data_IF_458651150432
#
_entry.id   IF_458651150432
#
_cell.length_a   1.000
_cell.length_b   1.000
_cell.length_c   1.000
_cell.angle_alpha   90.00
_cell.angle_beta   90.00
_cell.angle_gamma   90.00
#
_symmetry.space_group_name_H-M   'P 1'
#
loop_
_entity.id
_entity.type
_entity.pdbx_description
1 polymer ?
#
# COMPACT_ATOMS: atom_id res chain seq x y z
N UNK A 1 -2.79 -46.10 -132.36
CA UNK A 1 -2.15 -45.44 -131.43
C UNK A 1 -1.77 -45.86 -130.38
N UNK A 2 -0.80 -47.63 -130.29
CA UNK A 2 0.30 -46.82 -129.76
C UNK A 2 0.70 -46.70 -128.47
N UNK A 3 1.74 -47.48 -127.39
CA UNK A 3 2.51 -48.22 -127.56
C UNK A 3 3.28 -48.96 -126.75
N UNK A 4 2.65 -50.09 -126.20
CA UNK A 4 3.80 -50.95 -125.30
C UNK A 4 5.23 -50.49 -125.44
N UNK A 5 6.56 -51.02 -124.50
CA UNK A 5 6.76 -52.08 -123.73
C UNK A 5 7.38 -51.48 -122.81
N UNK A 6 7.77 -52.15 -121.64
CA UNK A 6 7.94 -53.69 -121.49
C UNK A 6 8.14 -54.27 -119.92
N UNK A 7 8.01 -55.61 -119.43
CA UNK A 7 8.59 -55.96 -118.30
C UNK A 7 10.10 -56.45 -117.99
N UNK A 8 10.17 -56.17 -116.34
CA UNK A 8 11.08 -56.91 -116.15
C UNK A 8 11.05 -57.68 -114.27
N UNK A 9 11.39 -58.78 -114.58
CA UNK A 9 11.51 -59.51 -113.39
C UNK A 9 13.20 -59.24 -112.92
N UNK A 10 13.02 -59.38 -111.57
CA UNK A 10 14.62 -59.88 -111.27
C UNK A 10 14.19 -60.09 -109.61
N UNK A 11 14.39 -60.69 -108.78
CA UNK A 11 14.41 -61.13 -107.06
C UNK A 11 15.79 -61.05 -106.42
N UNK A 12 16.04 -60.26 -105.76
CA UNK A 12 17.40 -60.85 -104.51
C UNK A 12 16.66 -60.06 -103.33
N UNK A 13 16.61 -61.42 -102.55
CA UNK A 13 16.56 -60.98 -100.91
C UNK A 13 18.11 -61.47 -100.90
N UNK A 14 19.32 -60.00 -99.95
CA UNK A 14 20.17 -60.15 -99.92
C UNK A 14 20.85 -61.27 -98.82
N UNK A 15 22.20 -61.29 -99.38
CA UNK A 15 23.19 -62.50 -99.51
C UNK A 15 23.17 -63.06 -98.10
N UNK A 16 22.89 -63.97 -97.44
CA UNK A 16 23.51 -64.84 -96.99
C UNK A 16 24.26 -66.22 -96.99
N UNK A 17 24.80 -66.28 -98.18
CA UNK A 17 25.40 -67.28 -98.69
C UNK A 17 26.12 -68.19 -97.55
N UNK A 18 25.99 -69.55 -97.29
CA UNK A 18 25.76 -70.44 -96.68
C UNK A 18 26.84 -71.60 -97.59
N UNK A 19 28.30 -70.53 -97.65
CA UNK A 19 29.25 -71.68 -97.84
C UNK A 19 29.87 -71.71 -96.90
N UNK A 20 30.46 -73.09 -96.10
CA UNK A 20 30.81 -74.13 -96.02
C UNK A 20 32.11 -74.25 -94.82
N UNK A 21 31.17 -73.52 -93.70
CA UNK A 21 31.91 -74.01 -92.60
C UNK A 21 30.77 -75.00 -91.80
N UNK A 22 30.25 -76.32 -91.97
CA UNK A 22 29.82 -76.96 -91.42
C UNK A 22 31.45 -77.74 -90.99
N UNK A 23 32.00 -77.39 -89.88
CA UNK A 23 32.90 -78.36 -88.98
C UNK A 23 32.38 -77.66 -87.59
N UNK A 24 32.35 -79.04 -86.67
CA UNK A 24 32.38 -79.23 -85.43
C UNK A 24 31.44 -77.82 -84.09
N UNK A 25 30.40 -77.96 -84.64
CA UNK A 25 29.27 -78.34 -83.04
C UNK A 25 28.26 -79.62 -83.50
N UNK A 26 28.46 -80.05 -82.95
CA UNK A 26 27.96 -81.65 -82.43
C UNK A 26 26.78 -81.73 -82.38
N UNK A 27 25.26 -81.87 -82.06
CA UNK A 27 24.58 -82.47 -81.77
C UNK A 27 23.11 -81.59 -81.81
N UNK A 28 23.30 -81.01 -82.56
CA UNK A 28 21.56 -80.06 -82.66
C UNK A 28 21.20 -79.67 -84.25
N UNK A 29 20.00 -80.24 -84.03
CA UNK A 29 19.52 -80.17 -85.12
C UNK A 29 18.86 -78.05 -85.55
N UNK A 30 18.62 -78.00 -86.60
CA UNK A 30 18.55 -76.67 -87.47
C UNK A 30 17.32 -75.95 -86.69
N UNK A 31 16.00 -76.80 -85.77
CA UNK A 31 14.65 -76.61 -85.22
C UNK A 31 15.17 -75.86 -84.08
N UNK A 32 16.57 -76.49 -83.55
CA UNK A 32 16.79 -76.11 -82.34
C UNK A 32 17.75 -74.62 -81.99
N UNK A 33 18.59 -74.42 -82.94
CA UNK A 33 19.06 -73.28 -83.46
C UNK A 33 18.18 -72.04 -83.86
N UNK A 34 17.02 -72.35 -84.51
CA UNK A 34 15.97 -71.25 -84.75
C UNK A 34 15.56 -71.00 -83.17
N UNK A 35 15.45 -72.50 -82.62
CA UNK A 35 14.25 -72.21 -81.24
C UNK A 35 15.64 -71.08 -79.87
N UNK A 36 17.11 -71.44 -80.22
CA UNK A 36 17.89 -71.00 -79.21
C UNK A 36 17.93 -69.24 -79.38
N UNK A 37 18.03 -68.84 -80.90
CA UNK A 37 18.04 -67.54 -81.31
C UNK A 37 16.42 -67.08 -81.00
N UNK A 38 15.39 -67.65 -80.78
CA UNK A 38 14.32 -66.63 -80.31
C UNK A 38 14.30 -67.03 -79.04
N UNK A 39 14.50 -67.49 -78.23
CA UNK A 39 14.74 -67.51 -76.93
C UNK A 39 15.82 -66.24 -76.56
N UNK A 40 16.59 -66.47 -76.71
CA UNK A 40 17.56 -64.88 -76.93
C UNK A 40 17.39 -63.79 -77.26
N UNK A 41 16.34 -63.65 -78.44
CA UNK A 41 15.56 -62.33 -78.31
C UNK A 41 14.49 -62.10 -77.84
N UNK A 42 13.70 -62.61 -76.98
CA UNK A 42 12.87 -62.84 -76.09
C UNK A 42 13.47 -62.27 -74.67
N UNK A 43 14.28 -62.95 -74.52
CA UNK A 43 14.81 -62.24 -72.89
C UNK A 43 15.96 -61.65 -73.07
N UNK A 44 16.33 -60.94 -74.71
CA UNK A 44 17.26 -59.45 -74.71
C UNK A 44 15.58 -58.30 -74.65
N UNK A 45 14.61 -58.75 -75.00
CA UNK A 45 12.97 -58.16 -75.00
C UNK A 45 12.84 -58.13 -73.20
N UNK A 46 12.68 -59.52 -72.83
CA UNK A 46 12.21 -59.18 -71.25
C UNK A 46 12.99 -58.18 -70.68
N UNK A 47 14.58 -58.47 -70.92
CA UNK A 47 15.41 -57.60 -70.28
C UNK A 47 15.76 -55.99 -70.35
N UNK A 48 15.21 -55.73 -71.66
CA UNK A 48 14.78 -54.05 -72.36
C UNK A 48 13.44 -53.53 -71.11
N UNK A 49 12.77 -54.21 -71.38
CA UNK A 49 10.65 -54.50 -70.82
C UNK A 49 11.63 -54.19 -69.22
N UNK A 50 12.26 -54.92 -68.48
CA UNK A 50 12.82 -54.51 -66.73
C UNK A 50 13.03 -53.31 -66.52
N UNK A 51 14.28 -53.00 -67.73
CA UNK A 51 15.22 -51.63 -67.86
C UNK A 51 14.08 -50.65 -67.69
N UNK A 52 13.32 -50.56 -68.68
CA UNK A 52 12.64 -49.10 -69.07
C UNK A 52 11.46 -49.56 -67.69
N UNK A 53 10.73 -50.62 -67.23
CA UNK A 53 10.04 -50.29 -65.54
C UNK A 53 11.06 -49.84 -64.47
N UNK A 54 11.98 -50.30 -64.57
CA UNK A 54 13.21 -49.71 -63.37
C UNK A 54 13.43 -48.10 -63.62
N UNK A 55 13.19 -47.59 -64.95
CA UNK A 55 13.65 -46.22 -64.92
C UNK A 55 12.51 -45.50 -64.96
N UNK A 56 11.32 -46.10 -64.74
CA UNK A 56 9.76 -45.72 -64.37
C UNK A 56 9.42 -45.83 -63.18
N UNK A 57 9.84 -46.28 -62.15
CA UNK A 57 10.37 -46.73 -60.56
C UNK A 57 10.87 -45.56 -60.75
N UNK A 58 12.12 -45.63 -60.88
CA UNK A 58 13.14 -44.64 -60.70
C UNK A 58 12.54 -42.97 -60.33
N UNK A 59 11.58 -42.74 -61.64
CA UNK A 59 11.25 -41.88 -62.22
C UNK A 59 10.24 -41.48 -61.13
N UNK A 60 9.25 -41.88 -60.54
CA UNK A 60 7.77 -42.36 -59.95
C UNK A 60 8.31 -41.93 -58.61
N UNK A 61 9.70 -42.61 -57.91
CA UNK A 61 10.24 -42.01 -56.84
C UNK A 61 10.83 -40.84 -56.45
N UNK A 62 11.10 -40.47 -57.76
CA UNK A 62 12.35 -39.10 -57.66
C UNK A 62 10.93 -37.94 -57.22
N UNK A 63 10.03 -38.04 -57.94
CA UNK A 63 8.48 -37.51 -57.73
C UNK A 63 7.95 -37.58 -56.92
N UNK A 64 7.95 -38.32 -56.00
CA UNK A 64 7.00 -38.50 -54.87
C UNK A 64 8.22 -37.68 -54.04
N UNK A 65 9.45 -37.98 -53.91
CA UNK A 65 10.25 -37.49 -52.96
C UNK A 65 10.22 -35.43 -53.12
N UNK A 66 10.53 -35.49 -54.48
CA UNK A 66 9.71 -33.81 -54.80
C UNK A 66 8.54 -33.03 -54.41
N UNK A 67 7.56 -34.17 -54.19
CA UNK A 67 6.25 -33.70 -53.75
C UNK A 67 6.46 -33.73 -52.13
N UNK A 68 6.99 -34.78 -51.57
CA UNK A 68 7.20 -34.59 -50.12
C UNK A 68 7.65 -33.37 -49.70
N UNK A 69 9.10 -33.09 -50.43
CA UNK A 69 9.99 -31.92 -50.11
C UNK A 69 9.40 -30.58 -50.52
N UNK A 70 8.11 -30.45 -51.27
CA UNK A 70 7.53 -29.28 -51.69
C UNK A 70 6.23 -29.05 -50.02
N UNK A 71 6.08 -30.12 -49.82
CA UNK A 71 4.70 -30.39 -48.75
C UNK A 71 5.36 -30.06 -47.70
N UNK A 72 6.44 -30.51 -46.83
CA UNK A 72 7.39 -30.11 -46.12
C UNK A 72 7.64 -28.70 -45.75
N UNK A 73 8.24 -28.39 -46.95
CA UNK A 73 8.48 -26.71 -46.87
C UNK A 73 7.07 -25.83 -46.63
N UNK A 74 6.08 -25.93 -47.08
CA UNK A 74 4.58 -25.34 -46.99
C UNK A 74 4.16 -25.65 -45.59
N UNK A 75 4.09 -26.80 -45.16
CA UNK A 75 4.06 -26.91 -43.55
C UNK A 75 4.81 -26.52 -42.63
N UNK A 76 6.05 -26.16 -42.81
CA UNK A 76 6.84 -25.04 -41.65
C UNK A 76 6.36 -24.00 -42.08
N UNK A 77 6.49 -23.39 -43.46
CA UNK A 77 5.57 -22.43 -43.61
C UNK A 77 4.49 -21.49 -43.05
N UNK A 78 3.66 -22.51 -42.89
CA UNK A 78 2.11 -22.34 -42.27
C UNK A 78 2.32 -22.38 -40.65
N UNK A 79 3.41 -23.34 -40.43
CA UNK A 79 3.57 -23.39 -38.80
C UNK A 79 4.54 -21.93 -38.51
N UNK A 80 5.19 -21.11 -38.96
CA UNK A 80 6.09 -20.22 -39.02
C UNK A 80 5.13 -19.17 -38.85
N UNK A 81 3.97 -18.97 -39.63
CA UNK A 81 2.61 -17.80 -39.84
C UNK A 81 1.81 -18.18 -38.81
N UNK A 82 1.57 -19.38 -38.56
CA UNK A 82 0.34 -19.45 -37.26
C UNK A 82 1.40 -19.18 -35.43
N UNK A 83 2.65 -19.42 -35.36
CA UNK A 83 3.43 -18.95 -34.50
C UNK A 83 3.60 -17.72 -34.38
N UNK A 84 4.04 -17.07 -35.53
CA UNK A 84 3.60 -15.14 -35.74
C UNK A 84 2.46 -14.35 -35.28
N UNK A 85 1.48 -15.27 -36.01
CA UNK A 85 -0.20 -14.79 -35.39
C UNK A 85 -0.56 -14.75 -33.86
N UNK A 86 -0.19 -16.19 -33.56
CA UNK A 86 -0.19 -16.39 -31.70
C UNK A 86 0.46 -15.59 -31.14
N UNK A 87 1.66 -15.28 -31.43
CA UNK A 87 2.71 -14.26 -30.75
C UNK A 87 2.03 -13.20 -30.55
N UNK A 88 1.86 -12.56 -31.29
CA UNK A 88 0.96 -11.02 -32.11
C UNK A 88 -0.04 -10.77 -31.43
N UNK A 89 -0.74 -12.19 -31.43
CA UNK A 89 -2.21 -12.18 -30.54
C UNK A 89 -2.03 -12.39 -28.79
N UNK A 90 -0.95 -13.13 -28.36
CA UNK A 90 -0.64 -13.21 -26.94
C UNK A 90 0.11 -12.28 -26.82
N UNK A 91 0.88 -11.04 -27.27
CA UNK A 91 1.57 -9.73 -27.19
C UNK A 91 0.42 -8.78 -27.39
N UNK A 92 -0.74 -8.73 -27.62
CA UNK A 92 -1.94 -7.86 -27.95
C UNK A 92 -2.61 -8.14 -26.94
N UNK A 93 -2.48 -9.51 -26.18
CA UNK A 93 -3.65 -10.02 -25.49
C UNK A 93 -3.22 -9.43 -23.98
N UNK A 94 -1.65 -9.50 -23.86
CA UNK A 94 -1.08 -9.06 -22.78
C UNK A 94 -1.31 -7.82 -22.47
N UNK A 95 -0.80 -6.92 -23.67
CA UNK A 95 -0.99 -5.47 -23.77
C UNK A 95 -2.39 -4.80 -23.20
N UNK A 96 -3.22 -5.17 -23.80
CA UNK A 96 -5.04 -5.15 -23.40
C UNK A 96 -5.29 -5.67 -21.84
N UNK A 97 -4.70 -6.67 -21.34
CA UNK A 97 -4.63 -7.11 -19.65
C UNK A 97 -3.72 -6.17 -18.68
N UNK A 98 -2.76 -5.76 -19.03
CA UNK A 98 -1.56 -4.71 -18.48
C UNK A 98 -2.79 -3.28 -18.05
N UNK A 99 -3.34 -2.72 -19.33
CA UNK A 99 -3.52 -1.78 -19.54
C UNK A 99 -5.47 -1.98 -18.78
N UNK A 100 -6.02 -2.44 -18.60
CA UNK A 100 -7.42 -2.75 -18.10
C UNK A 100 -6.79 -3.03 -16.79
N UNK A 101 -5.48 -3.71 -16.09
CA UNK A 101 -5.15 -4.20 -14.75
C UNK A 101 -4.83 -2.42 -13.96
N UNK A 102 -4.02 -1.87 -14.63
CA UNK A 102 -3.77 -0.60 -14.40
C UNK A 102 -4.97 0.86 -13.83
N UNK A 103 -5.79 0.90 -15.53
CA UNK A 103 -7.07 1.06 -15.13
C UNK A 103 -8.09 0.61 -14.08
N UNK A 104 -8.30 -0.15 -14.00
CA UNK A 104 -8.71 -1.19 -13.08
C UNK A 104 -8.32 -0.72 -11.77
N UNK A 105 -6.88 -0.88 -11.34
CA UNK A 105 -6.25 -0.85 -9.83
C UNK A 105 -6.18 0.85 -9.74
N UNK A 106 -6.24 1.56 -10.43
CA UNK A 106 -6.64 3.16 -10.07
C UNK A 106 -7.88 3.67 -10.01
N UNK A 107 -9.00 3.33 -10.62
CA UNK A 107 -10.17 3.59 -10.52
C UNK A 107 -10.91 2.76 -9.33
N UNK A 108 -10.16 1.19 -8.79
CA UNK A 108 -10.43 1.22 -7.59
C UNK A 108 -9.77 1.86 -6.31
N UNK A 109 -8.32 2.06 -6.28
CA UNK A 109 -7.67 3.23 -5.56
C UNK A 109 -8.43 4.16 -5.56
N UNK A 110 -8.98 4.90 -6.31
CA UNK A 110 -9.66 6.06 -6.38
C UNK A 110 -11.00 6.27 -5.10
N UNK A 111 -11.59 5.11 -5.86
CA UNK A 111 -13.06 4.89 -5.04
C UNK A 111 -12.76 4.79 -3.53
N UNK A 112 -11.59 3.72 -3.17
CA UNK A 112 -11.26 3.76 -1.81
C UNK A 112 -10.95 4.39 -1.01
N UNK A 113 -10.28 5.75 -1.66
CA UNK A 113 -9.63 6.42 -0.88
C UNK A 113 -10.81 7.86 -1.01
N UNK A 114 -11.66 7.71 -1.53
CA UNK A 114 -12.38 8.61 -1.38
C UNK A 114 -13.62 8.49 -0.25
N UNK A 115 -13.86 6.82 -0.40
CA UNK A 115 -14.71 6.58 0.59
C UNK A 115 -14.30 6.73 2.11
N UNK A 116 -12.57 6.53 2.17
CA UNK A 116 -11.81 6.38 3.24
C UNK A 116 -11.70 8.01 3.88
N UNK A 117 -12.09 8.85 2.85
CA UNK A 117 -11.46 9.99 3.18
C UNK A 117 -13.24 10.71 3.42
N UNK A 118 -13.92 10.34 3.32
CA UNK A 118 -15.11 10.56 3.46
C UNK A 118 -15.14 10.23 5.27
N UNK A 119 -15.57 8.82 5.74
CA UNK A 119 -15.21 8.44 6.73
C UNK A 119 -14.03 8.91 7.72
N UNK A 120 -12.99 9.00 7.27
CA UNK A 120 -12.12 10.22 8.27
C UNK A 120 -12.75 11.58 8.27
N UNK A 121 -13.38 12.33 7.41
CA UNK A 121 -14.26 13.48 7.59
C UNK A 121 -15.08 13.59 8.80
N UNK A 122 -16.37 12.73 8.70
CA UNK A 122 -16.97 12.04 9.72
C UNK A 122 -16.66 12.02 10.67
N UNK A 123 -15.87 10.94 10.79
CA UNK A 123 -14.84 10.66 12.26
C UNK A 123 -14.47 11.90 13.07
N UNK A 124 -14.01 12.85 12.14
CA UNK A 124 -13.18 14.37 12.36
C UNK A 124 -14.19 14.98 12.60
N UNK A 125 -15.29 15.35 12.13
CA UNK A 125 -16.26 16.05 12.85
C UNK A 125 -17.14 15.85 14.16
N UNK A 126 -17.38 14.49 14.44
CA UNK A 126 -17.41 13.89 15.75
C UNK A 126 -16.45 14.34 16.71
N UNK A 127 -15.50 14.38 16.24
CA UNK A 127 -14.36 13.95 17.21
C UNK A 127 -14.27 15.10 17.51
N UNK A 128 -14.27 16.40 16.90
CA UNK A 128 -14.31 18.00 17.31
C UNK A 128 -15.86 18.65 18.10
N UNK A 129 -16.72 17.75 17.81
CA UNK A 129 -17.94 18.42 18.80
C UNK A 129 -17.39 18.02 19.84
N UNK A 130 -17.33 16.19 20.23
CA UNK A 130 -16.92 16.02 21.25
C UNK A 130 -15.94 16.93 22.43
N UNK A 131 -15.16 16.83 21.96
CA UNK A 131 -13.63 17.26 22.23
C UNK A 131 -14.38 19.25 23.17
N UNK A 132 -14.60 19.94 21.65
CA UNK A 132 -15.20 21.25 22.03
C UNK A 132 -16.08 21.53 23.65
N UNK A 133 -16.99 20.27 23.41
CA UNK A 133 -18.19 20.24 24.71
C UNK A 133 -16.88 19.75 25.71
N UNK A 134 -16.31 19.00 25.69
CA UNK A 134 -15.30 18.81 27.15
C UNK A 134 -14.21 19.81 27.45
N UNK A 135 -13.93 20.74 26.27
CA UNK A 135 -13.15 22.32 26.98
C UNK A 135 -14.05 23.24 27.44
N UNK A 136 -14.99 23.03 26.51
CA UNK A 136 -16.12 23.77 27.57
C UNK A 136 -16.57 23.74 28.44
N UNK A 137 -16.96 22.32 28.61
CA UNK A 137 -17.41 21.95 30.20
C UNK A 137 -16.08 22.19 31.12
N UNK A 138 -14.78 22.01 30.75
CA UNK A 138 -13.95 22.18 31.77
C UNK A 138 -13.22 23.78 32.04
N UNK A 139 -13.82 24.40 31.37
CA UNK A 139 -13.47 26.21 31.14
C UNK A 139 -14.25 26.73 32.00
N UNK A 140 -15.84 26.08 31.85
CA UNK A 140 -17.19 26.35 32.94
C UNK A 140 -16.47 25.65 34.29
N UNK A 141 -16.13 24.58 34.70
CA UNK A 141 -15.53 24.41 35.75
C UNK A 141 -14.69 25.16 36.51
N UNK A 142 -13.74 25.38 36.06
CA UNK A 142 -12.64 25.99 36.33
C UNK A 142 -13.11 27.65 36.58
N UNK A 143 -13.90 28.58 35.64
CA UNK A 143 -14.17 29.28 35.77
C UNK A 143 -15.00 29.48 37.25
N UNK A 144 -16.01 28.75 37.99
CA UNK A 144 -16.53 28.21 38.95
C UNK A 144 -15.40 28.12 40.15
N UNK A 145 -15.09 27.26 40.13
CA UNK A 145 -14.13 26.72 41.26
C UNK A 145 -13.13 28.23 41.49
N UNK A 146 -13.00 28.78 40.62
CA UNK A 146 -11.76 30.34 41.08
C UNK A 146 -12.69 31.27 41.45
N UNK A 147 -14.48 31.49 40.97
CA UNK A 147 -15.18 32.36 41.36
C UNK A 147 -15.67 32.08 43.15
N UNK A 148 -15.96 30.57 42.98
CA UNK A 148 -16.36 29.83 44.01
C UNK A 148 -15.00 30.23 45.40
N UNK A 149 -13.66 30.31 44.96
CA UNK A 149 -12.36 30.66 45.73
C UNK A 149 -12.27 31.98 46.26
N UNK A 150 -12.56 32.88 45.26
CA UNK A 150 -12.79 34.55 45.78
C UNK A 150 -14.25 34.80 46.65
N UNK A 151 -15.00 34.12 46.40
CA UNK A 151 -16.15 34.81 47.09
C UNK A 151 -16.19 33.83 48.34
N UNK A 152 -15.47 32.54 48.77
CA UNK A 152 -15.02 31.97 49.69
C UNK A 152 -14.04 32.96 50.89
N UNK A 153 -13.28 33.58 50.27
CA UNK A 153 -12.15 34.62 50.89
C UNK A 153 -13.01 35.71 50.95
N UNK A 154 -13.76 36.32 50.39
CA UNK A 154 -14.24 37.38 51.00
C UNK A 154 -15.54 37.54 51.94
N UNK A 155 -16.00 36.55 52.17
CA UNK A 155 -17.73 36.33 52.68
C UNK A 155 -16.64 35.13 53.87
N UNK A 156 -15.74 34.65 54.07
CA UNK A 156 -15.52 34.05 55.53
C UNK A 156 -15.97 34.70 56.84
N UNK A 157 -15.82 36.18 56.93
CA UNK A 157 -16.48 36.48 58.35
C UNK A 157 -17.94 36.20 58.56
N UNK A 158 -18.48 35.87 57.45
CA UNK A 158 -20.05 35.39 57.12
C UNK A 158 -19.69 33.51 58.24
N UNK A 159 -19.41 33.14 57.02
CA UNK A 159 -19.42 31.74 57.09
C UNK A 159 -18.58 31.14 58.65
N UNK A 160 -17.67 31.96 58.99
CA UNK A 160 -17.01 31.87 60.58
C UNK A 160 -17.49 32.46 61.72
N UNK A 161 -18.31 33.65 61.47
CA UNK A 161 -19.32 33.84 62.79
C UNK A 161 -20.07 32.97 63.09
N UNK A 162 -21.10 31.91 62.80
CA UNK A 162 -21.45 31.02 63.19
C UNK A 162 -20.98 30.32 63.49
N UNK A 163 -19.66 29.74 62.87
CA UNK A 163 -18.58 28.36 63.56
C UNK A 163 -17.74 28.21 65.18
N UNK A 164 -17.33 30.13 64.74
CA UNK A 164 -16.76 30.17 66.10
C UNK A 164 -17.18 31.18 67.25
N UNK A 165 -18.76 31.26 66.89
CA UNK A 165 -19.28 32.49 67.68
C UNK A 165 -18.72 33.66 67.96
N UNK A 166 -18.88 34.16 66.62
CA UNK A 166 -17.94 35.96 66.88
C UNK A 166 -18.87 36.58 66.28
N UNK A 167 -19.03 37.78 66.88
CA UNK A 167 -20.02 38.92 66.05
C UNK A 167 -18.89 39.36 64.97
N UNK A 168 -20.05 39.70 63.47
CA UNK A 168 -19.23 40.16 62.56
C UNK A 168 -18.57 41.74 62.52
N UNK A 169 -19.07 42.49 63.57
CA UNK A 169 -18.61 43.79 63.28
C UNK A 169 -16.94 43.55 64.39
N UNK A 170 -16.47 42.23 64.99
CA UNK A 170 -15.56 41.92 65.41
C UNK A 170 -14.35 41.47 64.80
N UNK A 171 -14.75 41.57 63.60
CA UNK A 171 -13.63 40.57 62.08
C UNK A 171 -12.92 42.31 62.05
N UNK A 172 -11.96 42.06 61.64
CA UNK A 172 -10.45 43.17 61.21
C UNK A 172 -9.86 42.23 59.67
N UNK A 173 -9.86 42.30 58.69
CA UNK A 173 -9.12 42.29 57.57
C UNK A 173 -7.57 42.74 57.84
N UNK A 174 -6.72 41.64 57.56
CA UNK A 174 -5.18 42.24 57.50
C UNK A 174 -4.83 41.70 56.47
N UNK A 175 -4.98 40.79 56.17
CA UNK A 175 -4.11 39.85 54.57
C UNK A 175 -2.73 39.34 54.87
N UNK A 176 -2.40 38.68 53.88
CA UNK A 176 -1.31 37.63 54.25
C UNK A 176 0.34 38.01 54.83
N UNK A 177 0.28 37.58 56.43
CA UNK A 177 0.07 35.55 56.20
C UNK A 177 -0.69 35.74 57.45
N UNK A 178 -1.60 36.23 57.97
CA UNK A 178 -3.04 36.29 58.41
C UNK A 178 -3.99 36.99 58.22
N UNK A 179 -5.21 36.49 57.22
CA UNK A 179 -6.15 37.32 55.93
C UNK A 179 -6.86 37.89 57.07
N UNK A 180 -7.33 37.33 58.65
CA UNK A 180 -8.17 38.37 59.28
C UNK A 180 -7.61 37.91 60.87
N UNK A 181 -7.87 39.14 61.61
CA UNK A 181 -8.17 38.92 62.89
C UNK A 181 -9.69 39.38 63.91
N UNK A 182 -10.07 38.28 64.51
CA UNK A 182 -10.97 38.31 65.10
C UNK A 182 -11.31 38.54 66.75
N UNK A 183 -11.59 39.57 67.25
CA UNK A 183 -11.88 39.58 68.47
C UNK A 183 -13.12 39.50 69.53
N UNK A 184 -13.30 37.94 69.93
CA UNK A 184 -14.42 37.37 70.29
C UNK A 184 -14.85 37.92 71.51
N UNK A 185 -16.03 38.62 71.41
CA UNK A 185 -16.49 39.25 72.57
C UNK A 185 -16.80 40.66 72.87
N UNK A 186 -15.68 40.97 72.09
CA UNK A 186 -15.32 42.85 72.32
C UNK A 186 -16.39 43.60 71.91
N UNK A 187 -17.81 43.20 70.44
CA UNK A 187 -19.04 43.74 70.61
C UNK A 187 -20.11 43.30 71.42
N UNK A 188 -19.84 42.46 72.28
CA UNK A 188 -20.75 42.10 72.99
C UNK A 188 -20.39 42.42 74.54
N UNK A 189 -20.00 43.30 74.89
CA UNK A 189 -19.62 43.53 76.28
C UNK A 189 -19.48 42.68 77.56
N UNK A 190 -18.62 41.14 76.95
CA UNK A 190 -18.09 40.32 77.34
C UNK A 190 -16.59 40.72 78.16
N UNK A 191 -17.18 40.60 79.55
CA UNK A 191 -15.51 40.52 80.39
C UNK A 191 -14.42 40.39 79.89
N UNK A 192 -14.37 38.94 78.90
CA UNK A 192 -13.05 38.56 78.68
C UNK A 192 -13.16 38.65 77.35
N UNK A 193 -12.49 39.21 76.83
CA UNK A 193 -12.42 39.21 75.00
C UNK A 193 -10.87 38.49 74.51
N UNK A 194 -10.81 37.63 73.43
CA UNK A 194 -10.23 36.51 72.80
C UNK A 194 -9.84 37.12 71.58
N UNK A 195 -8.57 37.09 71.35
CA UNK A 195 -7.86 37.19 70.06
C UNK A 195 -7.77 36.08 69.21
N UNK A 196 -8.39 36.05 68.33
CA UNK A 196 -8.37 35.01 67.24
C UNK A 196 -7.77 35.40 65.62
N UNK A 197 -6.64 34.59 65.25
CA UNK A 197 -5.73 35.29 64.23
C UNK A 197 -6.30 33.49 62.80
N UNK A 198 -6.80 34.32 61.97
CA UNK A 198 -7.48 33.58 60.72
C UNK A 198 -6.67 33.50 59.89
N UNK A 199 -6.27 32.55 58.49
CA UNK A 199 -5.83 32.12 57.55
C UNK A 199 -6.97 31.53 56.85
N UNK A 200 -7.08 31.97 55.63
CA UNK A 200 -8.48 31.61 55.03
C UNK A 200 -7.44 30.68 53.90
N UNK A 201 -8.36 29.69 53.31
CA UNK A 201 -7.92 28.90 52.24
C UNK A 201 -9.17 28.35 51.46
N UNK A 202 -9.51 28.77 50.20
CA UNK A 202 -10.63 28.77 49.51
C UNK A 202 -10.44 27.27 48.43
N UNK A 203 -9.18 27.22 48.37
CA UNK A 203 -8.92 26.29 47.33
C UNK A 203 -8.23 25.10 48.03
N UNK A 204 -8.31 23.74 46.69
CA UNK A 204 -7.79 22.54 47.45
C UNK A 204 -6.61 22.36 48.04
N UNK A 205 -5.56 23.07 48.65
CA UNK A 205 -4.36 23.18 49.27
C UNK A 205 -4.60 23.88 50.56
N UNK A 206 -5.27 23.16 51.79
CA UNK A 206 -5.35 23.80 53.56
C UNK A 206 -3.74 23.63 53.92
N UNK A 207 -3.06 23.62 53.17
CA UNK A 207 -1.70 23.85 53.91
C UNK A 207 -0.95 25.05 54.04
N UNK A 208 -0.79 25.37 55.49
CA UNK A 208 -0.05 26.97 55.63
C UNK A 208 1.35 26.93 54.49
N UNK A 209 1.50 28.04 54.01
CA UNK A 209 2.86 28.64 53.23
C UNK A 209 3.62 28.84 54.59
N UNK A 210 4.83 29.20 53.78
CA UNK A 210 5.88 28.86 54.92
C UNK A 210 6.12 30.36 55.93
N UNK A 211 5.30 31.03 55.89
CA UNK A 211 4.88 32.83 56.03
C UNK A 211 4.23 32.81 57.43
N UNK A 212 2.80 32.16 56.79
CA UNK A 212 1.80 31.67 57.52
C UNK A 212 2.13 30.91 58.42
N UNK A 213 2.34 29.78 58.71
CA UNK A 213 3.25 28.92 59.24
C UNK A 213 3.84 29.04 60.19
N UNK A 214 5.21 30.45 60.18
CA UNK A 214 5.88 30.97 60.77
C UNK A 214 4.93 31.96 62.43
N UNK A 215 3.98 32.31 61.73
CA UNK A 215 3.16 33.24 62.30
C UNK A 215 1.90 32.67 63.14
N UNK A 216 0.90 31.68 62.53
CA UNK A 216 1.08 30.53 63.84
C UNK A 216 2.04 29.81 64.60
N UNK A 217 3.15 29.42 64.48
CA UNK A 217 3.93 29.00 65.48
C UNK A 217 4.32 30.10 66.18
N UNK A 218 4.32 31.15 65.91
CA UNK A 218 4.76 32.35 66.86
C UNK A 218 3.57 32.21 68.33
N UNK A 219 2.13 32.34 67.39
CA UNK A 219 1.00 32.18 68.07
C UNK A 219 0.86 31.23 69.38
N UNK A 220 0.54 30.24 68.55
CA UNK A 220 0.80 28.65 69.71
C UNK A 220 1.74 28.91 70.67
N UNK A 221 3.41 29.17 70.25
CA UNK A 221 3.92 29.66 71.30
C UNK A 221 3.82 30.71 72.50
N UNK A 222 2.96 31.32 72.12
CA UNK A 222 2.31 32.48 73.15
C UNK A 222 3.73 33.78 72.75
N UNK A 223 4.24 34.12 71.05
CA UNK A 223 5.28 34.50 71.30
C UNK A 223 4.25 35.94 70.66
N UNK A 224 3.23 36.70 71.10
CA UNK A 224 2.48 37.94 70.82
C UNK A 224 2.35 38.51 72.21
N UNK A 225 2.62 39.60 71.84
CA UNK A 225 2.42 41.38 72.49
C UNK A 225 1.87 41.89 72.26
N UNK A 226 0.67 42.71 73.57
CA UNK A 226 0.14 43.94 73.14
C UNK A 226 0.77 44.87 73.26
N UNK A 227 1.03 46.28 72.86
CA UNK A 227 1.88 47.37 73.24
C UNK A 227 0.82 48.70 73.01
N UNK A 228 1.18 49.37 73.63
CA UNK A 228 0.54 51.00 73.85
C UNK A 228 1.54 51.73 73.42
N UNK A 229 1.64 52.41 71.77
CA UNK A 229 2.65 53.28 71.45
C UNK A 229 2.15 54.42 71.44
N UNK A 230 2.65 55.24 71.98
CA UNK A 230 2.15 56.92 71.89
C UNK A 230 2.77 57.58 70.95
N UNK A 231 2.66 57.97 69.73
CA UNK A 231 3.31 58.72 68.54
C UNK A 231 3.85 59.66 68.94
N UNK A 232 3.26 60.14 69.81
CA UNK A 232 3.90 61.85 70.15
C UNK A 232 5.12 61.80 71.08
N UNK A 233 5.41 60.38 71.91
CA UNK A 233 6.58 60.81 72.47
C UNK A 233 7.83 60.20 71.29
N UNK A 234 7.85 59.21 70.81
CA UNK A 234 8.27 59.11 69.61
C UNK A 234 8.67 59.52 68.65
N UNK A 235 7.70 60.80 68.34
CA UNK A 235 8.00 62.01 67.44
C UNK A 235 8.60 62.78 68.01
N UNK A 236 8.61 63.32 69.88
CA UNK A 236 9.55 64.20 69.92
C UNK A 236 10.64 64.07 70.11
N UNK A 237 11.17 62.12 70.78
CA UNK A 237 12.55 61.53 70.87
C UNK A 237 13.06 61.60 69.84
N UNK A 238 12.55 61.93 68.32
CA UNK A 238 13.03 61.49 67.43
C UNK A 238 13.60 63.16 66.63
N UNK A 239 12.34 64.20 66.90
CA UNK A 239 12.95 65.44 67.05
C UNK A 239 14.11 66.14 68.04
N UNK A 240 14.09 65.37 69.04
CA UNK A 240 15.11 66.02 69.76
C UNK A 240 16.77 65.53 69.41
N UNK A 241 16.47 64.05 69.33
CA UNK A 241 17.89 63.69 68.30
C UNK A 241 18.32 64.18 67.35
N UNK A 242 17.43 65.00 66.47
CA UNK A 242 17.72 65.95 64.98
C UNK A 242 17.98 67.37 65.74
N UNK A 243 18.30 67.64 67.19
CA UNK A 243 18.38 69.11 67.76
C UNK A 243 19.66 68.41 68.06
N UNK A 244 20.23 67.72 68.01
CA UNK A 244 21.73 67.50 68.77
C UNK A 244 22.45 66.86 67.74
N UNK A 245 22.20 67.20 66.48
CA UNK A 245 23.26 67.25 65.40
C UNK A 245 23.30 68.52 64.71
#
# INVERSE_FOLDING_TARGET
>A
MSSHPLIGYYLFIGDFRLDHEIKNFQGLNIKEYFYAVSIHTLMNEILALGVVISLLIIALIILVILYQRQISVFRINLEKERAVVNEKALETANKIFEKWSQTTLEGMKGQITESVRKEFEAKLEGWKIQEEEKIRKDAVLKSVNTLLGKIGEEFSPVLLSGRFGINLKDFRHLGTPVDYVAFRGLSDDKEIAEVIFLEIKSGKSSNLVGRERKVRDAVDQGRVRYEVVNLSEIINEGKDQLKLQ
#
